data_IF_210423801477
#
_entry.id   IF_210423801477
#
_cell.length_a   1.000
_cell.length_b   1.000
_cell.length_c   1.000
_cell.angle_alpha   90.00
_cell.angle_beta   90.00
_cell.angle_gamma   90.00
#
_symmetry.space_group_name_H-M   'P 1'
#
loop_
_entity.id
_entity.type
_entity.pdbx_description
1 polymer ?
#
# COMPACT_ATOMS: atom_id res chain seq x y z
N UNK A 1 -15.94 -2.27 2.29
CA UNK A 1 -15.70 -1.54 0.83
C UNK A 1 -14.10 -1.92 1.23
N UNK A 2 -12.87 -2.12 -0.02
CA UNK A 2 -11.56 -2.16 0.36
C UNK A 2 -11.05 -1.20 0.05
N UNK A 3 -9.72 -0.79 0.69
CA UNK A 3 -8.86 0.32 0.32
C UNK A 3 -7.03 -0.59 -0.05
N UNK A 4 -7.06 -0.11 -1.49
CA UNK A 4 -5.69 0.07 -1.88
C UNK A 4 -4.72 1.02 -1.89
N UNK A 5 -3.87 1.12 -1.69
CA UNK A 5 -2.65 2.02 -2.21
C UNK A 5 -1.81 1.49 -3.27
N UNK A 6 -1.32 2.56 -4.12
CA UNK A 6 -0.58 2.25 -5.82
C UNK A 6 0.82 2.56 -5.16
N UNK A 7 1.52 1.95 -4.84
CA UNK A 7 3.09 2.13 -4.48
C UNK A 7 4.20 1.00 -4.29
N UNK A 8 5.51 0.97 -4.82
CA UNK A 8 6.60 0.53 -4.23
C UNK A 8 7.33 0.47 -3.61
N UNK A 9 7.09 1.70 -2.63
CA UNK A 9 7.55 2.41 -1.39
C UNK A 9 7.62 1.34 -0.48
N UNK A 10 8.42 0.46 0.20
CA UNK A 10 8.20 -0.46 1.33
C UNK A 10 8.58 0.02 2.51
N UNK A 11 8.32 0.64 2.96
CA UNK A 11 8.99 1.53 3.93
C UNK A 11 7.44 2.49 4.21
N UNK A 12 6.82 2.98 3.54
CA UNK A 12 5.14 3.84 2.87
C UNK A 12 4.11 2.88 3.31
N UNK A 13 4.61 1.67 2.74
CA UNK A 13 3.58 0.03 2.75
C UNK A 13 3.48 -0.36 4.48
N UNK A 14 5.16 -0.18 5.00
CA UNK A 14 4.96 -1.09 6.81
C UNK A 14 3.73 0.22 7.47
N UNK A 15 4.38 1.30 7.16
CA UNK A 15 3.77 2.85 8.17
C UNK A 15 1.70 2.55 7.71
N UNK A 16 1.78 2.09 6.56
CA UNK A 16 0.02 2.36 5.71
C UNK A 16 -0.31 0.95 6.83
N UNK A 17 -0.07 -0.23 6.30
CA UNK A 17 -0.42 -1.53 7.27
C UNK A 17 -0.67 -1.21 8.82
N UNK A 18 0.12 -0.74 9.42
CA UNK A 18 -0.05 -0.50 10.84
C UNK A 18 -1.39 0.10 11.05
N UNK A 19 -1.49 1.27 9.79
CA UNK A 19 -2.65 2.04 10.29
C UNK A 19 -4.32 1.09 10.40
N UNK A 20 -4.06 -0.21 10.12
CA UNK A 20 -5.19 -1.23 9.79
C UNK A 20 -6.57 -0.76 8.54
N UNK A 21 -5.79 0.20 8.00
CA UNK A 21 -7.01 0.89 6.92
C UNK A 21 -6.58 -0.02 5.28
N UNK A 22 -5.65 0.07 5.12
CA UNK A 22 -5.44 -0.97 3.85
C UNK A 22 -5.85 -2.05 3.79
N UNK A 23 -6.05 -2.84 2.67
CA UNK A 23 -6.74 -4.00 2.31
C UNK A 23 -5.66 -4.57 1.41
N UNK A 24 -4.94 -3.92 0.96
CA UNK A 24 -3.56 -4.79 0.02
C UNK A 24 -3.24 -3.43 -0.84
N UNK A 25 -1.93 -3.79 -1.34
CA UNK A 25 -1.34 -2.77 -2.49
C UNK A 25 -1.14 -3.77 -4.04
N UNK A 26 -1.37 -2.26 -4.72
CA UNK A 26 -0.95 -2.59 -6.25
C UNK A 26 0.57 -1.83 -6.75
N UNK A 27 0.83 -2.27 -7.80
CA UNK A 27 2.08 -1.43 -7.85
C UNK A 27 1.97 -1.95 -9.66
N UNK A 28 2.85 -0.73 -10.49
CA UNK A 28 3.43 -1.41 -11.71
C UNK A 28 4.75 -0.89 -11.88
N UNK A 29 5.55 -1.54 -13.22
CA UNK A 29 6.83 -1.34 -13.52
C UNK A 29 7.17 0.19 -13.40
N UNK A 30 6.68 1.19 -13.53
CA UNK A 30 7.20 2.43 -13.19
C UNK A 30 7.10 3.06 -11.81
N UNK A 31 6.94 2.37 -10.78
CA UNK A 31 6.79 2.47 -9.62
C UNK A 31 7.66 1.80 -8.63
#
# INVERSE_FOLDING_TARGET
MKFFIDTADVEAIRELMETGLVDGVTTNPSL
#
